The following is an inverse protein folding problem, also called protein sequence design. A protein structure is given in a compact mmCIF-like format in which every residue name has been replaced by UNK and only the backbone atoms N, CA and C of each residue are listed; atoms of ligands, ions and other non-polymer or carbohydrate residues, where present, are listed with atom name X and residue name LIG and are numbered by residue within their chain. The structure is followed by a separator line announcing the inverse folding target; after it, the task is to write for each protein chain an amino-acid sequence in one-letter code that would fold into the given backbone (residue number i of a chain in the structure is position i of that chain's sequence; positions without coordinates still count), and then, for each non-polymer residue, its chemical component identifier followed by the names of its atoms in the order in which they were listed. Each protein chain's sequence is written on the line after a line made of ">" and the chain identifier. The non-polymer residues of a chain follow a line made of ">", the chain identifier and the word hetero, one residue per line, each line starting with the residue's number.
data_IF_594060107513
#
_entry.id   IF_594060107513
#
_cell.length_a   1.000
_cell.length_b   1.000
_cell.length_c   1.000
_cell.angle_alpha   90.00
_cell.angle_beta   90.00
_cell.angle_gamma   90.00
#
_symmetry.space_group_name_H-M   'P 1'
#
loop_
_entity.id
_entity.type
_entity.pdbx_description
1 polymer ?
#
# COMPACT_ATOMS: atom_id res chain seq x y z
N UNK A 1 -32.66 -39.94 28.92
CA UNK A 1 -32.33 -38.64 28.68
C UNK A 1 -30.91 -38.63 28.72
N UNK A 2 -30.14 -38.14 27.88
CA UNK A 2 -28.90 -37.82 27.80
C UNK A 2 -28.57 -36.26 27.06
N UNK A 3 -28.30 -35.46 27.55
CA UNK A 3 -27.65 -34.44 27.10
C UNK A 3 -26.56 -34.32 26.95
N UNK A 4 -25.88 -34.52 25.79
CA UNK A 4 -24.98 -33.92 25.15
C UNK A 4 -24.59 -32.54 24.96
N UNK A 5 -23.77 -32.40 25.81
CA UNK A 5 -23.35 -30.30 26.07
C UNK A 5 -21.85 -30.92 25.00
N UNK A 6 -22.21 -30.33 23.62
CA UNK A 6 -20.91 -30.18 22.81
C UNK A 6 -20.14 -29.06 23.55
N UNK A 7 -19.19 -29.27 23.87
CA UNK A 7 -18.00 -28.19 24.36
C UNK A 7 -18.14 -27.38 23.06
N UNK A 8 -18.40 -25.81 23.95
CA UNK A 8 -18.12 -24.85 22.31
C UNK A 8 -16.10 -24.98 21.68
N UNK A 9 -16.84 -25.14 20.44
CA UNK A 9 -15.47 -24.67 19.74
C UNK A 9 -15.52 -23.08 19.50
N UNK A 10 -14.38 -22.55 19.92
CA UNK A 10 -14.14 -21.51 19.60
C UNK A 10 -13.62 -21.24 18.39
N UNK A 11 -14.54 -20.72 17.46
CA UNK A 11 -14.77 -20.20 16.03
C UNK A 11 -13.57 -19.50 15.88
N UNK A 12 -12.50 -19.96 15.37
CA UNK A 12 -11.08 -19.48 14.86
C UNK A 12 -11.65 -18.34 13.94
N UNK A 13 -11.56 -16.74 14.38
CA UNK A 13 -11.78 -16.04 13.09
C UNK A 13 -11.31 -16.22 11.86
N UNK A 14 -12.18 -15.84 10.62
CA UNK A 14 -11.68 -16.24 9.18
C UNK A 14 -10.48 -15.23 9.15
N UNK A 15 -9.48 -16.04 8.99
CA UNK A 15 -8.01 -14.93 8.47
C UNK A 15 -8.24 -13.76 7.69
N UNK A 16 -8.84 -13.80 6.82
CA UNK A 16 -9.41 -13.10 5.40
C UNK A 16 -10.00 -11.61 5.95
N UNK A 17 -11.03 -12.20 6.61
CA UNK A 17 -12.02 -11.26 7.35
C UNK A 17 -11.26 -10.68 8.29
N UNK A 18 -10.49 -11.21 9.12
CA UNK A 18 -9.65 -10.52 9.87
C UNK A 18 -8.31 -9.16 9.37
N UNK A 19 -8.03 -9.73 8.24
CA UNK A 19 -6.91 -8.72 7.22
C UNK A 19 -7.48 -7.73 6.28
N UNK A 20 -9.37 -8.04 6.38
CA UNK A 20 -9.94 -7.06 5.84
C UNK A 20 -10.55 -5.94 7.01
N UNK A 21 -11.19 -6.64 7.89
CA UNK A 21 -11.22 -5.77 9.37
C UNK A 21 -10.39 -4.72 9.70
N UNK A 22 -8.75 -5.25 9.77
CA UNK A 22 -7.66 -4.28 10.16
C UNK A 22 -7.74 -3.49 8.71
N UNK A 23 -7.85 -3.83 7.51
CA UNK A 23 -8.06 -2.52 6.62
C UNK A 23 -9.07 -1.41 6.74
N UNK A 24 -10.82 -2.20 7.30
CA UNK A 24 -11.29 -1.20 7.53
C UNK A 24 -11.23 0.07 8.66
N UNK A 25 -10.39 -0.78 9.58
CA UNK A 25 -10.38 0.33 10.63
C UNK A 25 -9.13 1.24 10.75
N UNK A 26 -8.08 0.81 10.04
CA UNK A 26 -7.07 1.84 9.28
C UNK A 26 -7.50 2.64 8.40
N UNK A 27 -8.62 2.48 7.34
CA UNK A 27 -8.95 3.48 6.51
C UNK A 27 -10.06 4.37 7.71
N UNK A 28 -10.47 3.88 8.39
CA UNK A 28 -11.29 4.76 9.32
C UNK A 28 -10.05 5.78 10.32
N UNK A 29 -9.15 5.47 10.15
CA UNK A 29 -8.36 6.12 11.30
C UNK A 29 -7.97 7.36 10.66
N UNK A 30 -7.80 6.98 9.26
CA UNK A 30 -6.64 7.87 8.50
C UNK A 30 -7.75 8.82 8.14
N UNK A 31 -9.32 8.63 7.90
CA UNK A 31 -10.05 9.83 7.84
C UNK A 31 -10.26 10.23 8.94
N UNK A 32 -9.31 10.34 10.30
CA UNK A 32 -9.63 11.11 11.33
C UNK A 32 -10.23 10.86 12.66
N UNK A 33 -11.13 9.40 12.23
CA UNK A 33 -12.21 8.93 13.02
C UNK A 33 -11.59 8.28 13.96
N UNK A 34 -11.26 8.47 15.49
CA UNK A 34 -10.67 7.68 16.60
C UNK A 34 -11.12 6.31 16.70
N UNK A 35 -12.90 6.69 16.71
CA UNK A 35 -13.40 5.61 17.16
C UNK A 35 -14.51 4.91 16.25
N UNK A 36 -14.86 3.83 16.04
CA UNK A 36 -15.77 3.12 15.26
C UNK A 36 -17.30 3.80 15.48
N UNK A 37 -17.72 4.31 16.94
CA UNK A 37 -18.62 4.89 16.70
C UNK A 37 -19.15 6.14 16.27
N UNK A 38 -17.65 7.41 16.47
CA UNK A 38 -17.85 8.49 15.71
C UNK A 38 -17.83 8.52 14.29
N UNK A 39 -16.77 7.08 13.35
CA UNK A 39 -17.18 6.73 12.13
C UNK A 39 -18.70 6.20 11.30
N UNK A 40 -19.32 5.73 12.45
CA UNK A 40 -20.31 5.37 12.19
C UNK A 40 -21.71 6.45 12.05
N UNK A 41 -20.97 7.59 12.75
CA UNK A 41 -22.20 8.48 12.73
C UNK A 41 -22.18 9.11 11.06
N UNK A 42 -21.13 9.00 10.90
CA UNK A 42 -20.54 9.35 9.01
C UNK A 42 -21.46 8.87 7.71
N UNK A 43 -21.90 7.33 8.34
CA UNK A 43 -22.24 6.11 7.41
C UNK A 43 -24.14 6.55 7.62
N UNK A 44 -24.54 6.24 6.18
CA UNK A 44 -25.69 6.13 5.78
C UNK A 44 -26.26 4.76 6.66
N UNK A 45 -27.84 5.15 7.09
CA UNK A 45 -28.32 4.09 8.22
C UNK A 45 -27.31 3.02 8.50
N UNK A 46 -26.60 3.03 9.48
CA UNK A 46 -25.54 2.18 9.47
C UNK A 46 -25.67 1.27 11.07
N UNK A 47 -25.96 -0.28 10.96
CA UNK A 47 -25.75 -1.12 12.16
C UNK A 47 -25.07 -1.07 12.86
N UNK A 48 -25.54 -0.90 14.38
CA UNK A 48 -24.50 -0.09 15.56
C UNK A 48 -23.45 -0.88 15.74
N UNK A 49 -23.74 -2.40 15.47
CA UNK A 49 -22.22 -3.45 15.70
C UNK A 49 -21.29 -4.03 14.80
N UNK A 50 -21.84 -3.42 13.37
CA UNK A 50 -21.46 -4.33 12.40
C UNK A 50 -20.26 -3.78 11.81
N UNK A 51 -20.29 -2.39 12.14
CA UNK A 51 -18.76 -1.86 11.80
C UNK A 51 -17.19 -2.24 12.63
N UNK A 52 -18.01 -2.45 13.98
CA UNK A 52 -16.64 -3.08 15.23
C UNK A 52 -16.86 -4.61 14.71
N UNK A 53 -18.11 -5.10 14.25
CA UNK A 53 -17.97 -6.60 13.79
C UNK A 53 -16.76 -6.79 12.72
N UNK A 54 -17.08 -6.05 12.21
CA UNK A 54 -15.85 -6.05 10.67
C UNK A 54 -14.66 -5.65 11.31
N UNK A 55 -14.40 -4.72 11.92
CA UNK A 55 -12.50 -4.34 11.97
C UNK A 55 -12.18 -5.42 13.15
N UNK A 56 -12.70 -6.03 13.93
CA UNK A 56 -12.70 -7.40 14.77
C UNK A 56 -12.33 -8.61 14.11
N UNK A 57 -12.70 -9.11 12.94
CA UNK A 57 -12.78 -9.53 11.65
C UNK A 57 -13.75 -10.75 12.02
N UNK A 58 -14.89 -10.77 12.98
CA UNK A 58 -16.69 -11.37 13.55
C UNK A 58 -17.03 -11.59 12.35
N UNK A 59 -16.93 -10.80 11.05
CA UNK A 59 -17.53 -11.17 9.98
C UNK A 59 -17.18 -10.58 8.99
N UNK A 60 -17.50 -11.27 7.46
CA UNK A 60 -17.07 -10.47 6.43
C UNK A 60 -17.62 -9.77 6.20
N UNK A 61 -16.93 -8.08 5.83
CA UNK A 61 -18.15 -7.24 5.14
C UNK A 61 -18.59 -7.74 3.31
N UNK A 62 -19.93 -7.08 3.57
CA UNK A 62 -20.45 -7.21 2.14
C UNK A 62 -19.77 -6.05 1.41
N UNK A 63 -19.40 -6.48 -0.04
CA UNK A 63 -18.97 -5.30 -1.07
C UNK A 63 -19.89 -3.85 -0.94
N UNK A 64 -20.98 -3.96 -0.82
CA UNK A 64 -21.56 -2.86 -1.12
C UNK A 64 -20.97 -1.60 0.40
N UNK A 65 -21.46 -2.28 1.81
CA UNK A 65 -20.95 -1.98 2.72
C UNK A 65 -19.11 -1.72 2.53
N UNK A 66 -18.54 -2.19 1.93
CA UNK A 66 -17.36 -1.64 1.44
C UNK A 66 -16.91 -0.16 0.77
N UNK A 67 -17.90 -0.70 -0.35
CA UNK A 67 -17.56 1.12 -1.10
C UNK A 67 -18.34 2.28 -0.29
N UNK A 68 -19.53 1.91 0.48
CA UNK A 68 -20.17 3.47 1.38
C UNK A 68 -18.58 3.39 2.37
N UNK A 69 -18.05 2.25 3.18
CA UNK A 69 -16.64 3.06 3.82
C UNK A 69 -15.45 3.71 3.03
N UNK A 70 -15.42 2.74 1.96
CA UNK A 70 -14.24 3.26 0.56
C UNK A 70 -15.05 4.94 0.75
N UNK A 71 -16.22 4.88 0.31
CA UNK A 71 -16.24 6.52 0.11
C UNK A 71 -16.10 7.48 0.89
N UNK A 72 -16.87 6.96 2.04
CA UNK A 72 -16.93 7.89 3.65
C UNK A 72 -15.17 7.94 3.94
N UNK A 73 -14.56 7.25 3.91
CA UNK A 73 -12.55 7.39 3.94
C UNK A 73 -11.98 7.69 2.93
N UNK A 74 -12.83 8.24 1.71
CA UNK A 74 -12.00 8.62 0.77
C UNK A 74 -10.52 7.51 0.29
N UNK A 75 -10.98 6.35 0.63
CA UNK A 75 -10.22 5.20 0.17
C UNK A 75 -10.62 3.72 -0.83
N UNK A 76 -9.90 3.11 -1.73
CA UNK A 76 -10.23 2.20 -2.62
C UNK A 76 -10.77 1.34 -1.70
N UNK A 77 -12.14 0.69 -2.06
CA UNK A 77 -12.74 -0.63 -2.27
C UNK A 77 -11.71 -1.34 -2.55
N UNK A 78 -10.96 -1.55 -3.69
CA UNK A 78 -9.81 -2.87 -3.81
C UNK A 78 -8.99 -3.01 -2.83
N UNK A 79 -8.35 -1.93 -2.38
CA UNK A 79 -7.45 -1.92 -1.02
C UNK A 79 -8.14 -2.63 0.11
N UNK A 80 -9.21 -1.62 0.45
CA UNK A 80 -9.70 -2.42 1.57
C UNK A 80 -10.05 -3.80 1.40
N UNK A 81 -10.54 -4.72 0.56
CA UNK A 81 -11.20 -5.95 0.25
C UNK A 81 -9.70 -6.58 0.42
N UNK A 82 -9.16 -6.37 -1.08
CA UNK A 82 -8.01 -7.51 -1.18
C UNK A 82 -6.75 -7.05 -1.22
N UNK A 83 -6.12 -5.42 -0.33
CA UNK A 83 -4.79 -4.81 -0.19
C UNK A 83 -4.29 -4.30 -1.77
N UNK A 84 -4.85 -4.59 -2.79
CA UNK A 84 -4.24 -4.36 -3.80
C UNK A 84 -4.80 -2.80 -4.49
N UNK A 85 -4.11 -2.61 -5.21
CA UNK A 85 -3.67 -0.87 -5.51
C UNK A 85 -3.71 0.31 -5.02
N UNK A 86 -3.91 1.91 -5.06
CA UNK A 86 -4.04 2.91 -4.68
C UNK A 86 -4.99 3.03 -3.27
N UNK A 87 -4.17 3.21 -1.78
CA UNK A 87 -5.22 3.60 -0.80
C UNK A 87 -6.10 4.26 -1.05
N UNK A 88 -6.06 5.76 -1.43
CA UNK A 88 -7.24 6.57 -1.41
C UNK A 88 -7.52 6.89 -3.16
N UNK A 89 -8.88 6.99 -3.39
CA UNK A 89 -10.04 6.97 -4.00
C UNK A 89 -9.13 8.20 -5.62
N UNK A 90 -8.77 9.66 -4.81
CA UNK A 90 -8.74 10.70 -5.97
C UNK A 90 -6.93 11.05 -5.57
N UNK A 91 -5.99 10.75 -6.83
CA UNK A 91 -4.99 11.07 -6.53
C UNK A 91 -3.93 10.11 -5.86
N UNK A 92 -3.13 9.29 -6.78
CA UNK A 92 -2.17 8.96 -6.02
C UNK A 92 -1.30 9.15 -4.64
N UNK A 93 -1.75 8.99 -3.72
CA UNK A 93 -0.76 9.54 -2.51
C UNK A 93 0.41 9.41 -2.64
N UNK A 94 1.04 10.72 -2.58
CA UNK A 94 2.78 10.78 -2.96
C UNK A 94 3.00 9.70 -1.75
N UNK A 95 2.54 10.10 -0.19
CA UNK A 95 3.04 9.09 0.84
C UNK A 95 3.22 7.73 0.67
N UNK A 96 1.54 7.08 -0.45
CA UNK A 96 1.54 6.08 -0.64
C UNK A 96 2.93 5.41 -1.90
N UNK A 97 3.01 6.32 -2.41
CA UNK A 97 4.04 5.99 -3.13
C UNK A 97 5.53 5.96 -2.63
N UNK A 98 5.81 6.81 -1.81
CA UNK A 98 7.32 6.72 -1.22
C UNK A 98 6.80 5.83 -0.09
N UNK A 99 6.04 5.82 0.57
CA UNK A 99 6.34 4.29 1.39
C UNK A 99 6.32 2.62 0.48
N UNK A 100 5.57 2.62 -0.46
CA UNK A 100 5.65 1.29 -1.22
C UNK A 100 7.44 1.03 -1.97
N UNK A 101 8.11 2.47 -2.17
CA UNK A 101 8.83 2.29 -3.05
C UNK A 101 10.42 2.00 -2.00
N UNK A 102 9.75 2.71 -0.58
CA UNK A 102 10.45 2.34 0.43
C UNK A 102 10.90 1.48 0.72
N UNK A 103 9.55 0.61 1.15
CA UNK A 103 9.53 -1.07 1.09
C UNK A 103 10.38 -1.75 -0.18
N UNK A 104 9.59 -1.75 -1.09
CA UNK A 104 11.18 -2.13 -1.71
C UNK A 104 12.50 -2.14 -1.93
N UNK A 105 12.97 -0.78 -1.64
CA UNK A 105 13.90 -0.49 -1.53
C UNK A 105 14.76 -1.49 -0.32
N UNK A 106 14.22 -1.67 1.12
CA UNK A 106 14.27 -2.34 2.16
C UNK A 106 14.09 -3.86 1.68
N UNK A 107 13.32 -4.33 1.75
CA UNK A 107 13.35 -5.59 1.18
C UNK A 107 14.76 -6.02 0.09
N UNK A 108 14.62 -5.21 -0.96
CA UNK A 108 16.10 -5.46 -1.97
C UNK A 108 17.52 -5.36 -0.85
N UNK A 109 17.55 -4.56 0.11
CA UNK A 109 18.78 -4.20 0.83
C UNK A 109 18.59 -5.90 1.82
N UNK A 110 17.42 -6.31 2.33
CA UNK A 110 17.28 -7.35 3.37
C UNK A 110 18.00 -8.28 2.72
N UNK A 111 17.70 -8.75 1.51
CA UNK A 111 18.39 -10.08 0.86
C UNK A 111 19.92 -9.62 0.51
N UNK A 112 20.33 -9.08 0.22
CA UNK A 112 21.88 -8.60 0.88
C UNK A 112 22.39 -8.79 2.00
N UNK A 113 21.48 -8.86 2.76
CA UNK A 113 22.42 -9.39 4.25
C UNK A 113 22.43 -8.20 5.25
N UNK A 114 22.41 -8.79 6.32
CA UNK A 114 23.00 -7.46 7.16
C UNK A 114 23.69 -6.15 7.66
N UNK A 115 24.72 -6.76 6.48
CA UNK A 115 25.60 -5.44 6.00
C UNK A 115 25.28 -4.63 5.41
N UNK A 116 24.24 -4.21 4.53
CA UNK A 116 23.56 -3.54 3.70
C UNK A 116 22.70 -2.89 4.45
N UNK A 117 22.13 -3.71 5.54
CA UNK A 117 21.08 -2.88 6.15
C UNK A 117 21.45 -1.63 6.91
N UNK A 118 22.47 -2.20 7.38
CA UNK A 118 23.72 -1.35 8.09
C UNK A 118 23.65 -0.27 7.57
N UNK A 119 24.70 -0.03 6.40
CA UNK A 119 24.84 0.77 5.50
C UNK A 119 23.39 1.43 5.23
N UNK A 120 22.58 0.71 4.99
CA UNK A 120 21.63 1.45 3.96
C UNK A 120 20.99 2.44 5.47
N UNK A 121 20.79 2.14 6.42
CA UNK A 121 20.70 2.87 8.13
C UNK A 121 21.10 4.17 8.55
N UNK A 122 22.59 3.96 7.98
CA UNK A 122 23.46 4.97 8.26
C UNK A 122 23.42 6.02 7.48
N UNK A 123 23.59 5.55 5.84
CA UNK A 123 22.76 6.18 4.84
C UNK A 123 21.77 6.99 4.92
N UNK A 124 20.93 6.84 5.15
CA UNK A 124 19.62 7.05 4.69
C UNK A 124 19.19 8.45 6.07
N UNK A 125 20.46 7.55 7.51
CA UNK A 125 19.78 8.24 8.65
C UNK A 125 18.75 8.02 9.09
N UNK A 126 18.45 6.50 8.96
CA UNK A 126 17.50 6.11 9.96
C UNK A 126 17.93 5.30 11.30
N UNK A 127 17.03 5.61 12.24
CA UNK A 127 17.24 4.60 13.39
C UNK A 127 16.26 3.26 13.14
N UNK A 128 17.03 1.85 13.33
CA UNK A 128 16.38 0.50 12.64
C UNK A 128 14.86 0.62 13.57
N UNK A 129 14.88 1.30 14.63
CA UNK A 129 13.13 1.13 14.71
C UNK A 129 12.32 1.91 14.36
N UNK A 130 12.98 3.13 13.68
CA UNK A 130 12.17 3.95 12.98
C UNK A 130 11.80 3.59 11.43
N UNK A 131 13.11 2.77 11.18
CA UNK A 131 12.70 2.54 9.41
C UNK A 131 11.80 1.35 9.85
N UNK A 132 11.51 -0.08 10.95
CA UNK A 132 10.67 -0.75 10.77
C UNK A 132 9.14 -0.07 11.23
N UNK A 133 9.05 1.00 11.93
CA UNK A 133 7.70 1.70 12.09
C UNK A 133 7.46 2.29 10.49
N UNK A 134 8.07 3.00 9.72
CA UNK A 134 7.89 3.59 8.38
C UNK A 134 7.32 2.23 7.24
N UNK A 135 8.54 1.00 7.60
CA UNK A 135 7.41 -0.01 6.92
C UNK A 135 6.98 -0.51 7.43
N UNK A 136 6.16 -1.01 8.41
CA UNK A 136 4.73 -1.54 8.87
C UNK A 136 3.99 -0.27 8.67
N UNK A 137 3.93 0.78 8.71
CA UNK A 137 3.07 1.76 8.64
C UNK A 137 2.87 2.64 7.70
N UNK A 138 2.44 2.05 6.43
CA UNK A 138 1.89 3.12 5.23
C UNK A 138 1.73 4.57 5.72
N UNK A 139 1.44 5.16 6.49
CA UNK A 139 0.91 6.62 6.80
C UNK A 139 2.06 6.85 7.34
N UNK A 140 3.03 6.82 8.06
CA UNK A 140 3.96 7.34 8.69
C UNK A 140 5.07 7.99 7.49
N UNK A 141 4.73 9.75 7.16
CA UNK A 141 4.58 10.52 6.68
C UNK A 141 6.21 10.41 6.33
N UNK A 142 6.80 10.42 4.99
CA UNK A 142 8.11 10.28 4.28
C UNK A 142 8.17 11.64 3.94
N UNK A 143 8.78 13.05 4.47
CA UNK A 143 8.57 14.17 3.96
C UNK A 143 9.42 14.40 3.14
N UNK A 144 10.08 15.27 2.13
CA UNK A 144 11.38 15.64 1.32
C UNK A 144 12.16 15.27 1.21
N UNK A 145 12.84 15.92 3.13
CA UNK A 145 14.07 15.80 3.45
C UNK A 145 14.62 14.24 3.81
N UNK A 146 13.73 13.46 4.23
CA UNK A 146 13.71 12.10 4.39
C UNK A 146 13.71 11.33 3.11
N UNK A 147 13.06 11.62 2.44
CA UNK A 147 12.88 11.04 1.36
C UNK A 147 14.00 11.42 -0.01
N UNK A 148 14.57 12.70 -0.03
CA UNK A 148 15.78 12.72 -0.44
C UNK A 148 17.24 11.68 0.22
N UNK A 149 16.72 11.98 1.25
CA UNK A 149 18.34 11.22 1.70
C UNK A 149 17.88 9.73 1.63
N UNK A 150 16.94 8.69 1.65
CA UNK A 150 16.91 7.38 1.01
C UNK A 150 16.97 7.56 -0.26
N UNK A 151 17.07 8.45 -0.85
CA UNK A 151 17.59 8.12 -2.73
C UNK A 151 18.80 8.10 -2.69
N UNK A 152 19.53 9.26 -1.85
CA UNK A 152 20.71 8.86 -2.23
C UNK A 152 21.03 7.52 -1.35
N UNK A 153 20.78 7.17 -0.22
CA UNK A 153 21.30 6.17 0.64
C UNK A 153 21.55 5.14 -0.74
N UNK A 154 20.42 4.48 -1.71
CA UNK A 154 20.14 3.52 -2.73
C UNK A 154 20.41 4.27 -3.74
N UNK A 155 21.41 5.26 -4.16
CA UNK A 155 21.78 5.52 -5.23
C UNK A 155 20.82 5.81 -6.17
N UNK A 156 19.53 6.01 -5.91
CA UNK A 156 18.39 6.61 -7.09
C UNK A 156 18.12 8.10 -7.07
N UNK A 157 17.84 8.50 -8.66
CA UNK A 157 17.50 9.87 -8.73
C UNK A 157 17.04 10.51 -8.02
N UNK A 158 17.34 11.85 -7.94
CA UNK A 158 16.13 12.54 -7.29
C UNK A 158 14.42 12.67 -7.72
N UNK A 159 13.71 12.75 -6.62
CA UNK A 159 12.71 12.12 -6.93
C UNK A 159 11.61 11.10 -7.46
N UNK A 160 12.98 10.04 -7.42
CA UNK A 160 12.89 8.81 -7.77
C UNK A 160 11.35 7.92 -6.67
N UNK A 161 11.93 8.60 -5.18
CA UNK A 161 10.80 8.38 -4.21
C UNK A 161 9.27 8.29 -4.61
N UNK A 162 9.74 9.59 -5.49
CA UNK A 162 7.97 10.37 -5.70
C UNK A 162 7.30 9.97 -6.94
N UNK A 163 8.55 9.12 -7.59
CA UNK A 163 7.75 8.67 -8.91
C UNK A 163 7.41 6.78 -8.62
N UNK A 164 6.02 6.67 -9.39
CA UNK A 164 5.56 5.32 -9.24
C UNK A 164 6.64 4.69 -9.94
N UNK A 165 7.14 3.19 -9.66
CA UNK A 165 8.16 2.50 -10.51
C UNK A 165 7.27 0.88 -10.39
N UNK A 166 7.18 0.45 -11.23
CA UNK A 166 6.74 -0.77 -11.48
C UNK A 166 7.12 -1.86 -10.92
N UNK A 167 8.44 -1.83 -10.79
CA UNK A 167 9.06 -3.29 -9.68
C UNK A 167 8.19 -2.96 -8.39
N UNK A 168 7.77 -2.00 -7.63
CA UNK A 168 7.08 -1.29 -6.88
C UNK A 168 5.97 -1.74 -6.83
N UNK A 169 5.18 -1.77 -7.76
CA UNK A 169 3.69 -2.00 -8.06
C UNK A 169 3.11 -3.29 -8.15
N UNK A 170 2.69 -4.04 -6.97
CA UNK A 170 1.93 -5.17 -7.11
C UNK A 170 0.61 -5.49 -8.15
N UNK A 171 0.42 -4.69 -8.87
CA UNK A 171 -0.75 -4.58 -10.18
C UNK A 171 0.17 -5.08 -11.12
N UNK A 172 1.77 -4.94 -11.64
CA UNK A 172 2.70 -5.20 -12.44
C UNK A 172 2.69 -6.36 -13.19
N UNK A 173 2.12 -7.07 -12.45
CA UNK A 173 2.51 -8.92 -12.68
C UNK A 173 1.55 -9.70 -13.18
N UNK A 174 0.69 -8.70 -13.69
CA UNK A 174 -0.50 -8.88 -14.61
C UNK A 174 -0.57 -8.53 -15.89
N UNK A 175 0.84 -7.27 -16.49
CA UNK A 175 1.06 -7.02 -17.40
C UNK A 175 1.88 -8.24 -17.99
N UNK A 176 2.06 -8.53 -19.51
CA UNK A 176 3.07 -9.11 -20.47
C UNK A 176 4.55 -8.56 -20.14
N UNK A 177 5.73 -9.68 -20.35
CA UNK A 177 6.65 -9.74 -20.05
C UNK A 177 7.91 -8.39 -20.58
N UNK A 178 7.26 -8.68 -21.99
CA UNK A 178 7.84 -6.87 -22.65
C UNK A 178 7.11 -5.93 -22.44
N UNK A 179 6.31 -5.81 -22.17
CA UNK A 179 5.53 -4.68 -21.34
C UNK A 179 6.20 -3.44 -20.21
N UNK A 180 6.19 -5.49 -19.03
CA UNK A 180 7.16 -5.17 -17.85
C UNK A 180 8.49 -4.44 -18.27
N UNK A 181 9.24 -5.20 -18.88
CA UNK A 181 10.84 -4.76 -19.39
C UNK A 181 10.92 -3.42 -19.85
N UNK A 182 9.71 -3.02 -20.97
CA UNK A 182 10.10 -1.51 -21.55
C UNK A 182 9.62 -0.56 -20.52
N UNK A 183 8.58 -0.63 -19.32
CA UNK A 183 8.69 -0.06 -18.85
C UNK A 183 9.06 -0.11 -16.98
N UNK A 184 10.40 -0.91 -16.55
CA UNK A 184 11.48 -0.76 -16.65
C UNK A 184 12.56 -0.11 -16.78
N UNK A 185 12.67 -0.21 -18.27
CA UNK A 185 13.49 0.62 -19.22
C UNK A 185 13.20 2.24 -18.88
N UNK A 186 12.23 2.47 -18.84
CA UNK A 186 11.49 3.59 -19.07
C UNK A 186 11.65 4.26 -17.59
N UNK A 187 11.67 3.79 -16.87
CA UNK A 187 11.27 4.10 -15.43
C UNK A 187 12.77 4.54 -14.46
N UNK A 188 14.12 4.05 -15.53
CA UNK A 188 15.46 4.26 -15.01
C UNK A 188 15.83 4.89 -15.97
N UNK A 189 15.48 5.46 -16.81
CA UNK A 189 15.97 6.39 -18.00
C UNK A 189 16.06 7.72 -17.58
N UNK A 190 16.91 8.99 -18.08
CA UNK A 190 16.99 10.07 -17.19
C UNK A 190 15.49 10.95 -18.76
N UNK A 191 15.62 12.30 -17.92
CA UNK A 191 14.60 12.73 -19.23
C UNK A 191 14.76 12.85 -20.47
N UNK A 192 15.70 13.02 -20.87
CA UNK A 192 16.10 13.41 -22.54
C UNK A 192 16.10 12.24 -23.15
N UNK A 193 16.32 11.03 -22.48
CA UNK A 193 16.07 9.31 -22.91
C UNK A 193 15.12 9.15 -23.08
N UNK A 194 14.57 9.42 -21.81
CA UNK A 194 12.49 9.08 -21.84
C UNK A 194 12.11 9.78 -22.93
N UNK A 195 11.99 10.97 -23.51
CA UNK A 195 11.76 11.73 -24.81
C UNK A 195 12.03 11.02 -26.45
N UNK A 196 13.60 10.86 -26.31
CA UNK A 196 13.84 10.04 -27.36
C UNK A 196 13.26 8.62 -27.57
N UNK A 197 12.69 8.02 -26.44
CA UNK A 197 12.07 6.60 -26.57
C UNK A 197 10.81 6.93 -27.20
N UNK A 198 10.14 7.95 -26.57
CA UNK A 198 8.82 8.13 -26.78
C UNK A 198 9.09 8.57 -28.41
N UNK A 199 9.54 9.06 -28.90
CA UNK A 199 9.90 10.18 -30.40
C UNK A 199 9.96 8.61 -31.61
N UNK A 200 11.02 8.06 -30.88
CA UNK A 200 11.25 6.61 -31.45
C UNK A 200 10.26 5.46 -31.73
N UNK A 201 9.41 5.17 -30.47
CA UNK A 201 8.13 4.48 -30.78
C UNK A 201 7.06 5.16 -31.40
N UNK A 202 6.94 6.54 -31.22
CA UNK A 202 5.49 7.27 -32.65
C UNK A 202 5.89 7.08 -34.06
N UNK A 203 7.45 7.18 -34.41
CA UNK A 203 7.88 6.91 -35.43
C UNK A 203 7.64 5.51 -35.96
N UNK A 204 8.10 4.91 -35.19
CA UNK A 204 7.53 2.63 -35.49
C UNK A 204 6.37 2.62 -35.55
N UNK A 205 5.58 3.37 -34.69
CA UNK A 205 4.21 3.21 -34.85
C UNK A 205 3.39 3.80 -36.29
N UNK A 206 3.87 4.70 -36.51
CA UNK A 206 2.93 5.99 -37.45
C UNK A 206 3.32 4.84 -38.80
N UNK A 207 5.16 4.18 -39.16
CA UNK A 207 5.28 3.39 -40.44
C UNK A 207 5.49 2.53 -40.16
N UNK A 208 4.62 0.85 -39.56
CA UNK A 208 4.34 -0.21 -39.36
C UNK A 208 2.93 0.15 -39.41
#
# INVERSE_FOLDING_TARGET
>A
MTKNNSIGQSRSKDPVAVKIGKRIAQARKMAGFKTAKTFREKLPKWPENRLSWYEAGYSMPHPGHVEIIARATGTSTCWIMFGLGPIRSGERDLQAVRHQNLVFLYRQTETEGPKAIAEFLMASRFKAAQLADHIDNPFKHIGERLARNIEKASDRPVKWLDEQHIESDGLCGSFPDDLRELMTIYSEMNSKSRKMLIAMARTMSEHV
#
